data_IF_750825525032
#
_entry.id   IF_750825525032
#
_cell.length_a   1.000
_cell.length_b   1.000
_cell.length_c   1.000
_cell.angle_alpha   90.00
_cell.angle_beta   90.00
_cell.angle_gamma   90.00
#
_symmetry.space_group_name_H-M   'P 1'
#
loop_
_entity.id
_entity.type
_entity.pdbx_description
1 polymer ?
#
# COMPACT_ATOMS: atom_id res chain seq x y z
N UNK A 1 -20.68 -0.49 0.45
CA UNK A 1 -19.52 0.26 0.48
C UNK A 1 -19.82 0.92 2.21
N UNK A 2 -20.12 0.24 2.82
CA UNK A 2 -20.35 1.03 4.13
C UNK A 2 -19.02 1.42 5.22
N UNK A 3 -18.27 0.69 5.03
CA UNK A 3 -17.37 0.87 5.53
C UNK A 3 -16.34 2.33 5.35
N UNK A 4 -16.10 2.31 3.78
CA UNK A 4 -15.74 3.64 3.12
C UNK A 4 -16.62 5.09 3.30
N UNK A 5 -17.97 4.59 3.84
CA UNK A 5 -19.39 6.00 3.90
C UNK A 5 -18.51 6.19 5.77
N UNK A 6 -18.46 5.58 6.58
CA UNK A 6 -17.98 5.43 7.85
C UNK A 6 -16.92 6.02 8.19
N UNK A 7 -16.01 5.84 7.19
CA UNK A 7 -14.45 6.45 7.27
C UNK A 7 -14.16 7.59 6.67
N UNK A 8 -15.79 8.14 5.91
CA UNK A 8 -15.52 9.62 5.24
C UNK A 8 -15.18 9.90 3.95
N UNK A 9 -14.89 8.96 3.43
CA UNK A 9 -15.39 8.93 1.67
C UNK A 9 -16.71 9.35 1.36
N UNK A 10 -16.95 10.11 0.19
CA UNK A 10 -17.65 10.49 -0.26
C UNK A 10 -18.33 9.46 -1.33
N UNK A 11 -19.81 9.76 -1.47
CA UNK A 11 -20.26 8.82 -2.60
C UNK A 11 -19.49 8.80 -3.85
N UNK A 12 -19.20 10.33 -4.20
CA UNK A 12 -18.75 10.90 -5.46
C UNK A 12 -17.11 9.52 -5.53
N UNK A 13 -16.56 9.89 -4.53
CA UNK A 13 -15.23 8.94 -4.11
C UNK A 13 -15.67 7.48 -4.15
N UNK A 14 -16.74 7.27 -3.37
CA UNK A 14 -16.76 5.53 -3.50
C UNK A 14 -17.05 4.62 -5.50
N UNK A 15 -17.79 5.78 -5.82
CA UNK A 15 -18.46 5.81 -6.97
C UNK A 15 -16.98 5.50 -7.98
N UNK A 16 -16.36 6.33 -7.68
CA UNK A 16 -15.04 6.35 -8.43
C UNK A 16 -13.95 5.32 -8.42
N UNK A 17 -14.14 4.45 -6.96
CA UNK A 17 -13.63 3.40 -6.72
C UNK A 17 -14.15 2.59 -6.99
N UNK A 18 -15.05 1.95 -7.38
CA UNK A 18 -16.20 1.05 -7.37
C UNK A 18 -16.26 0.50 -9.35
N UNK A 19 -15.98 2.02 -9.85
CA UNK A 19 -16.05 2.08 -11.49
C UNK A 19 -14.59 1.48 -11.77
N UNK A 20 -13.44 1.70 -10.89
CA UNK A 20 -12.43 1.27 -11.56
C UNK A 20 -12.09 -0.40 -11.71
N UNK A 21 -12.54 -1.03 -10.71
CA UNK A 21 -12.74 -2.61 -11.08
C UNK A 21 -14.55 -3.13 -10.75
N UNK A 22 -15.35 -3.55 -11.10
CA UNK A 22 -16.50 -4.36 -11.21
C UNK A 22 -16.40 -4.89 -9.75
N UNK A 23 -14.83 -5.85 -9.74
CA UNK A 23 -15.31 -6.62 -8.76
C UNK A 23 -15.10 -6.27 -7.11
N UNK A 24 -14.83 -4.96 -6.84
CA UNK A 24 -14.89 -4.11 -5.93
C UNK A 24 -15.89 -4.24 -5.46
N UNK A 25 -17.12 -4.03 -6.13
CA UNK A 25 -18.59 -3.96 -5.22
C UNK A 25 -19.19 -4.95 -4.36
N UNK A 26 -18.23 -6.34 -4.44
CA UNK A 26 -18.13 -7.38 -3.89
C UNK A 26 -17.29 -7.80 -2.72
N UNK A 27 -16.88 -6.76 -2.44
CA UNK A 27 -15.45 -7.21 -1.39
C UNK A 27 -16.55 -6.66 0.35
N UNK A 28 -15.51 -7.51 0.56
CA UNK A 28 -16.20 -8.16 2.02
C UNK A 28 -15.66 -6.73 3.13
N UNK A 29 -16.99 -6.50 3.66
CA UNK A 29 -16.74 -5.05 4.45
C UNK A 29 -15.91 -5.13 5.21
N UNK A 30 -15.61 -6.32 5.98
CA UNK A 30 -14.79 -7.00 7.27
C UNK A 30 -13.39 -7.15 6.84
N UNK A 31 -13.27 -7.02 5.73
CA UNK A 31 -11.43 -6.79 5.16
C UNK A 31 -11.60 -5.51 4.77
N UNK A 32 -12.18 -4.73 4.75
CA UNK A 32 -11.93 -3.37 4.36
C UNK A 32 -11.90 -2.63 5.22
N UNK A 33 -12.70 -3.06 6.65
CA UNK A 33 -12.31 -2.39 8.28
C UNK A 33 -10.72 -2.96 8.45
N UNK A 34 -10.50 -3.93 8.16
CA UNK A 34 -9.35 -4.87 8.64
C UNK A 34 -8.11 -4.25 8.10
N UNK A 35 -8.26 -3.89 6.70
CA UNK A 35 -7.44 -2.92 5.83
C UNK A 35 -7.23 -1.60 6.42
N UNK A 36 -8.17 -1.11 6.54
CA UNK A 36 -8.03 0.20 6.99
C UNK A 36 -7.32 0.43 8.14
N UNK A 37 -7.79 -0.44 9.41
CA UNK A 37 -6.98 -0.45 10.90
C UNK A 37 -5.74 -1.02 10.67
N UNK A 38 -5.42 -1.72 9.49
CA UNK A 38 -3.53 -2.11 9.36
C UNK A 38 -2.60 -1.24 9.38
N UNK A 39 -3.48 -0.25 7.93
CA UNK A 39 -2.90 1.26 7.44
C UNK A 39 -2.66 1.61 8.53
N UNK A 40 -3.59 2.25 9.68
CA UNK A 40 -3.92 3.28 10.70
C UNK A 40 -2.73 2.71 11.82
N UNK A 41 -2.42 1.20 11.93
CA UNK A 41 -1.59 1.06 13.05
C UNK A 41 -0.38 1.43 12.56
N UNK A 42 -0.24 1.09 11.13
CA UNK A 42 1.11 1.18 10.86
C UNK A 42 1.47 2.97 10.39
N UNK A 43 1.11 4.36 10.69
CA UNK A 43 1.12 5.41 11.11
C UNK A 43 0.36 5.97 9.48
N UNK A 44 -0.44 5.42 9.05
CA UNK A 44 -1.12 5.98 8.00
C UNK A 44 -2.30 7.04 8.66
N UNK A 45 -2.78 8.35 8.53
CA UNK A 45 -3.53 9.16 8.97
C UNK A 45 -4.73 8.94 7.87
N UNK A 46 -5.88 9.53 8.09
CA UNK A 46 -7.09 9.66 7.64
C UNK A 46 -6.71 9.69 5.60
N UNK A 47 -6.07 11.06 5.88
CA UNK A 47 -5.78 11.34 4.13
C UNK A 47 -4.80 10.59 3.52
N UNK A 48 -3.86 10.01 4.18
CA UNK A 48 -2.96 9.11 3.46
C UNK A 48 -3.88 7.69 3.27
N UNK A 49 -4.64 7.27 3.83
CA UNK A 49 -5.16 6.00 3.49
C UNK A 49 -6.62 6.63 2.39
N UNK A 50 -7.18 7.74 2.75
CA UNK A 50 -7.56 8.10 1.59
C UNK A 50 -7.12 8.23 0.05
N UNK A 51 -6.11 8.50 0.41
CA UNK A 51 -5.38 9.16 -0.99
C UNK A 51 -4.74 7.35 -1.73
N UNK A 52 -4.73 6.24 -0.79
CA UNK A 52 -3.84 5.23 -0.99
C UNK A 52 -5.61 4.81 -1.79
N UNK A 53 -6.66 4.76 -1.05
CA UNK A 53 -7.91 4.41 -2.06
C UNK A 53 -8.08 4.55 -3.46
N UNK A 54 -8.03 5.84 -3.44
CA UNK A 54 -8.26 7.08 -4.51
C UNK A 54 -7.77 6.62 -5.54
N UNK A 55 -6.30 6.48 -5.46
CA UNK A 55 -5.04 6.22 -6.50
C UNK A 55 -4.62 4.84 -7.11
N UNK A 56 -4.62 3.66 -5.80
CA UNK A 56 -4.54 2.73 -6.23
C UNK A 56 -5.95 1.25 -5.48
N UNK A 57 -7.24 1.71 -6.03
CA UNK A 57 -8.53 1.30 -5.82
C UNK A 57 -8.36 -0.57 -5.33
N UNK A 58 -7.13 -1.18 -6.49
CA UNK A 58 -6.71 -2.74 -6.53
C UNK A 58 -6.54 -2.98 -5.00
N UNK A 59 -6.34 -2.24 -3.85
CA UNK A 59 -5.64 -2.86 -2.98
C UNK A 59 -6.88 -3.50 -2.19
N UNK A 60 -8.11 -2.80 -2.07
CA UNK A 60 -9.26 -3.69 -1.84
C UNK A 60 -9.52 -5.01 -2.17
N UNK A 61 -9.21 -5.22 -3.45
CA UNK A 61 -8.82 -6.52 -3.33
C UNK A 61 -7.93 -7.32 -3.61
N UNK A 62 -6.72 -6.71 -2.45
CA UNK A 62 -6.05 -8.14 -1.64
C UNK A 62 -6.31 -8.17 -0.59
N UNK A 63 -5.94 -9.61 0.08
CA UNK A 63 -6.27 -10.20 1.78
C UNK A 63 -5.15 -8.88 2.08
N UNK A 64 -5.92 -8.88 3.41
CA UNK A 64 -5.05 -8.12 4.31
C UNK A 64 -4.06 -9.07 4.97
N UNK A 65 -4.13 -10.41 5.17
CA UNK A 65 -2.95 -11.08 5.19
C UNK A 65 -1.86 -10.92 4.25
N UNK A 66 -1.57 -10.69 2.66
CA UNK A 66 -1.02 -10.37 2.02
C UNK A 66 -0.16 -9.02 2.56
N UNK A 67 -1.25 -8.08 2.37
CA UNK A 67 -0.36 -6.39 2.25
C UNK A 67 0.02 -6.48 4.35
N UNK A 68 -0.38 -7.08 4.76
CA UNK A 68 0.36 -7.41 6.24
C UNK A 68 2.05 -8.28 6.20
N UNK A 69 2.09 -9.11 5.62
CA UNK A 69 3.28 -9.74 4.58
C UNK A 69 4.73 -8.63 4.35
N UNK A 70 3.74 -7.67 2.94
CA UNK A 70 4.23 -6.84 2.49
C UNK A 70 4.73 -6.02 3.14
N UNK A 71 4.11 -5.51 4.43
CA UNK A 71 4.17 -4.41 5.22
C UNK A 71 5.83 -4.93 6.06
N UNK A 72 5.87 -6.25 6.66
CA UNK A 72 6.63 -7.15 7.55
C UNK A 72 7.90 -7.05 6.46
N UNK A 73 7.77 -7.46 5.73
CA UNK A 73 9.28 -7.55 4.65
C UNK A 73 9.39 -5.73 4.52
N UNK A 74 8.44 -5.35 4.46
CA UNK A 74 9.32 -3.65 4.08
C UNK A 74 10.58 -2.95 5.30
N UNK A 75 9.41 -3.76 6.76
CA UNK A 75 10.08 -3.53 7.91
C UNK A 75 11.44 -4.20 7.85
N UNK A 76 11.67 -5.42 7.14
CA UNK A 76 12.64 -6.45 7.42
C UNK A 76 13.85 -5.48 6.76
N UNK A 77 13.58 -4.94 5.16
CA UNK A 77 14.83 -4.71 4.84
C UNK A 77 15.21 -3.11 5.52
N UNK A 78 15.00 -2.43 6.43
CA UNK A 78 14.94 -1.28 7.32
C UNK A 78 13.82 -0.21 7.07
N UNK A 79 12.86 -0.20 6.80
CA UNK A 79 11.77 1.01 6.52
C UNK A 79 10.97 1.43 7.59
N UNK A 80 11.25 2.09 7.89
CA UNK A 80 10.61 2.44 9.24
C UNK A 80 8.94 3.26 9.51
N UNK A 81 9.66 4.28 8.52
CA UNK A 81 8.36 5.57 8.00
C UNK A 81 7.66 4.79 6.70
N UNK A 82 6.66 3.67 6.74
CA UNK A 82 5.85 3.31 5.88
C UNK A 82 4.67 4.28 5.29
N UNK A 83 4.29 4.96 6.08
CA UNK A 83 2.94 5.87 5.65
C UNK A 83 4.08 7.11 4.51
N UNK A 84 5.31 7.45 4.63
CA UNK A 84 6.12 7.84 3.40
C UNK A 84 5.76 7.34 2.42
N UNK A 85 6.20 6.43 2.00
CA UNK A 85 5.76 5.59 1.09
C UNK A 85 4.95 5.25 0.32
N UNK A 86 3.96 5.00 1.31
CA UNK A 86 2.36 4.78 0.75
C UNK A 86 1.74 5.83 0.46
N UNK A 87 2.15 7.05 0.94
CA UNK A 87 1.48 8.42 0.15
C UNK A 87 1.75 8.62 -0.95
N UNK A 88 3.41 8.56 -1.21
CA UNK A 88 3.73 9.11 -2.47
C UNK A 88 3.85 7.98 -3.45
N UNK A 89 3.49 6.97 -3.25
CA UNK A 89 3.94 5.88 -3.76
C UNK A 89 2.87 4.67 -3.98
N UNK A 90 1.37 5.10 -3.69
CA UNK A 90 0.25 3.93 -3.19
C UNK A 90 0.52 2.96 -4.16
N UNK A 91 0.72 2.68 -4.93
CA UNK A 91 1.30 1.22 -5.89
C UNK A 91 2.37 0.18 -5.40
N UNK A 92 2.92 0.74 -4.28
CA UNK A 92 3.99 -0.18 -3.76
C UNK A 92 2.91 -1.06 -3.01
N UNK A 93 1.69 -1.18 -2.58
CA UNK A 93 0.99 -1.90 -1.60
C UNK A 93 0.36 -3.31 -2.58
N UNK A 94 0.74 -3.14 -3.96
CA UNK A 94 0.24 -4.29 -5.13
C UNK A 94 1.75 -5.16 -5.29
N UNK A 95 2.64 -4.81 -4.41
CA UNK A 95 3.80 -5.55 -4.65
C UNK A 95 3.68 -6.90 -3.71
N UNK A 96 4.48 -7.84 -4.25
CA UNK A 96 4.43 -9.47 -3.03
C UNK A 96 6.22 -9.22 -2.62
N UNK A 97 6.38 -10.25 -1.59
CA UNK A 97 6.85 -10.22 -0.54
C UNK A 97 8.75 -10.58 -1.54
N UNK A 98 8.22 -11.25 -2.68
CA UNK A 98 9.16 -11.69 -3.73
C UNK A 98 9.82 -10.81 -4.75
N UNK A 99 8.93 -9.70 -4.92
CA UNK A 99 9.30 -8.55 -5.71
C UNK A 99 10.73 -7.16 -4.92
N UNK A 100 10.00 -7.52 -3.38
CA UNK A 100 10.45 -6.53 -2.81
C UNK A 100 12.10 -6.86 -2.47
N UNK A 101 12.64 -8.77 -2.58
CA UNK A 101 13.54 -9.40 -2.01
C UNK A 101 14.45 -9.47 -2.97
N UNK A 102 13.72 -9.42 -4.66
CA UNK A 102 14.55 -9.05 -5.97
C UNK A 102 14.91 -7.63 -6.44
N UNK A 103 14.36 -6.95 -5.87
CA UNK A 103 14.68 -5.45 -5.85
C UNK A 103 15.99 -5.13 -5.36
N UNK A 104 15.59 -5.72 -3.58
CA UNK A 104 17.04 -5.37 -2.97
C UNK A 104 17.81 -5.63 -2.90
N UNK A 105 18.20 -7.42 -3.31
CA UNK A 105 19.02 -8.30 -3.81
C UNK A 105 19.61 -7.40 -5.38
N UNK A 106 19.12 -7.07 -6.32
CA UNK A 106 19.66 -6.71 -7.15
C UNK A 106 20.15 -5.09 -6.83
N UNK A 107 19.96 -4.52 -5.97
CA UNK A 107 20.42 -3.21 -5.87
C UNK A 107 21.91 -3.69 -4.93
N UNK A 108 21.83 -5.01 -4.12
CA UNK A 108 23.27 -5.20 -3.25
C UNK A 108 23.85 -5.83 -4.58
N UNK A 109 23.29 -6.80 -5.33
CA UNK A 109 24.81 -6.95 -6.10
C UNK A 109 25.07 -5.82 -6.95
N UNK A 110 24.39 -4.92 -6.95
CA UNK A 110 25.27 -3.59 -8.17
C UNK A 110 25.91 -2.41 -7.14
N UNK A 111 26.42 -3.07 -5.93
CA UNK A 111 27.18 -2.43 -4.86
C UNK A 111 26.48 -1.49 -4.34
N UNK A 112 25.03 -1.03 -4.08
CA UNK A 112 24.18 -0.10 -3.39
C UNK A 112 24.49 -0.81 -1.76
N UNK A 113 24.96 0.59 -0.86
CA UNK A 113 24.58 0.51 0.62
C UNK A 113 23.56 -0.07 0.98
N UNK A 114 23.02 -0.38 1.77
CA UNK A 114 21.87 -0.05 2.57
C UNK A 114 21.32 1.04 2.56
N UNK A 115 21.86 2.17 2.93
CA UNK A 115 21.48 3.44 3.55
C UNK A 115 20.73 3.80 2.07
N UNK A 116 21.85 3.30 0.86
CA UNK A 116 21.35 3.96 -0.52
C UNK A 116 19.97 2.87 -0.76
N UNK A 117 19.93 1.91 -0.38
CA UNK A 117 18.91 1.46 -1.15
C UNK A 117 17.44 1.86 -0.12
N UNK A 118 17.51 1.85 1.31
CA UNK A 118 16.21 2.53 1.81
C UNK A 118 15.60 3.92 1.25
N UNK A 119 17.08 5.18 0.81
CA UNK A 119 16.21 6.01 0.42
C UNK A 119 15.67 5.83 -1.07
N UNK A 120 16.22 4.85 -1.97
CA UNK A 120 15.55 4.28 -3.54
C UNK A 120 13.87 3.75 -3.29
N UNK A 121 13.94 3.15 -1.77
CA UNK A 121 12.78 2.52 -1.69
C UNK A 121 11.57 3.68 -0.96
N UNK A 122 12.22 4.61 -0.59
CA UNK A 122 11.10 5.93 -0.31
C UNK A 122 11.14 7.23 -1.33
N UNK A 123 11.73 7.11 -2.43
CA UNK A 123 12.16 8.49 -3.07
C UNK A 123 12.30 8.02 -4.27
N UNK A 124 12.74 6.65 -4.78
CA UNK A 124 12.82 6.00 -6.41
C UNK A 124 12.36 5.07 -6.83
N UNK A 125 11.37 4.34 -5.71
CA UNK A 125 10.84 2.91 -6.34
C UNK A 125 9.66 3.05 -7.35
N UNK A 126 8.84 4.05 -7.58
CA UNK A 126 8.29 4.15 -8.88
C UNK A 126 8.97 3.90 -10.00
N UNK A 127 10.32 4.60 -10.50
CA UNK A 127 11.33 4.07 -11.29
C UNK A 127 11.24 2.57 -11.99
N UNK A 128 10.75 1.80 -10.77
CA UNK A 128 11.29 0.53 -11.55
C UNK A 128 10.12 -0.40 -11.29
N UNK A 129 8.87 -0.12 -10.49
CA UNK A 129 7.49 -0.20 -10.14
C UNK A 129 6.94 -0.24 -12.13
#
# INVERSE_FOLDING_TARGET
MDTLIRYGFSIEEIKNIMDSNSEIEFSDEFEIDSLINLLEKNGCSNSVIKNIFLTNPFIILKSVKDISKLINKLYDIGLDNLFIIFDSNPFILNMDCKSVDSIYNRLIDEGYLKSDIINYFYFEIDKIM
#
